data_IF_366705286988
#
_entry.id   IF_366705286988
#
_cell.length_a   1.000
_cell.length_b   1.000
_cell.length_c   1.000
_cell.angle_alpha   90.00
_cell.angle_beta   90.00
_cell.angle_gamma   90.00
#
_symmetry.space_group_name_H-M   'P 1'
#
loop_
_entity.id
_entity.type
_entity.pdbx_description
1 polymer ?
#
# COMPACT_ATOMS: atom_id res chain seq x y z
N UNK A 1 -10.46 -11.17 4.79
CA UNK A 1 -11.60 -10.09 5.69
C UNK A 1 -11.11 -9.49 6.49
N UNK A 2 -11.49 -8.38 6.48
CA UNK A 2 -11.53 -7.45 7.67
C UNK A 2 -12.44 -8.25 8.59
N UNK A 3 -12.30 -8.31 9.66
CA UNK A 3 -13.63 -8.42 10.87
C UNK A 3 -14.68 -6.98 10.75
N UNK A 4 -15.95 -7.42 11.00
CA UNK A 4 -16.62 -6.50 11.01
C UNK A 4 -16.81 -5.15 11.87
N UNK A 5 -15.90 -5.64 12.94
CA UNK A 5 -15.79 -4.87 14.27
C UNK A 5 -14.81 -3.76 13.48
N UNK A 6 -13.71 -4.04 12.78
CA UNK A 6 -13.30 -2.97 12.04
C UNK A 6 -13.54 -1.68 11.31
N UNK A 7 -14.69 -2.44 10.86
CA UNK A 7 -15.21 -1.33 10.02
C UNK A 7 -16.52 -0.34 11.14
N UNK A 8 -16.99 -1.39 12.08
CA UNK A 8 -18.29 -0.20 13.20
C UNK A 8 -16.70 0.63 13.65
N UNK A 9 -15.51 0.48 14.12
CA UNK A 9 -14.60 1.19 15.06
C UNK A 9 -14.75 2.35 14.17
N UNK A 10 -14.48 1.90 12.69
CA UNK A 10 -13.83 3.06 11.77
C UNK A 10 -14.97 4.03 11.76
N UNK A 11 -16.18 3.50 11.70
CA UNK A 11 -17.70 4.23 11.45
C UNK A 11 -17.69 5.34 12.89
N UNK A 12 -17.59 4.50 14.12
CA UNK A 12 -17.63 5.62 15.24
C UNK A 12 -16.72 6.47 15.12
N UNK A 13 -15.56 5.87 14.77
CA UNK A 13 -14.50 7.23 14.85
C UNK A 13 -14.68 8.59 14.08
N UNK A 14 -15.27 8.15 12.76
CA UNK A 14 -15.45 8.97 11.51
C UNK A 14 -16.35 10.09 11.98
N UNK A 15 -17.48 9.63 12.60
CA UNK A 15 -18.62 10.59 12.59
C UNK A 15 -18.28 12.04 13.48
N UNK A 16 -17.65 11.65 14.78
CA UNK A 16 -17.84 12.46 15.60
C UNK A 16 -16.54 13.10 14.97
N UNK A 17 -15.52 12.87 14.68
CA UNK A 17 -14.41 13.97 13.24
C UNK A 17 -15.46 14.84 12.74
N UNK A 18 -15.84 14.28 11.64
CA UNK A 18 -16.59 14.93 11.15
C UNK A 18 -17.54 16.46 11.69
N UNK A 19 -18.16 16.25 12.47
CA UNK A 19 -18.92 17.09 13.41
C UNK A 19 -17.79 18.28 13.78
N UNK A 20 -16.72 18.16 14.42
CA UNK A 20 -16.15 18.53 14.74
C UNK A 20 -14.70 19.58 14.15
N UNK A 21 -14.78 19.40 12.53
CA UNK A 21 -14.03 19.55 11.36
C UNK A 21 -14.37 21.10 11.25
N UNK A 22 -13.23 22.15 11.43
CA UNK A 22 -12.88 23.48 10.97
C UNK A 22 -13.12 23.10 9.50
N UNK A 23 -13.44 24.83 8.58
CA UNK A 23 -13.56 25.18 7.74
C UNK A 23 -12.41 24.66 6.88
N UNK A 24 -13.09 24.14 5.69
CA UNK A 24 -11.88 22.87 4.81
C UNK A 24 -10.47 24.10 3.81
N UNK A 25 -11.07 25.52 4.22
CA UNK A 25 -10.16 26.73 3.69
C UNK A 25 -9.28 26.77 4.30
N UNK A 26 -9.23 26.44 6.16
CA UNK A 26 -8.27 26.71 7.10
C UNK A 26 -7.33 25.49 7.06
N UNK A 27 -8.39 24.22 6.81
CA UNK A 27 -7.28 22.71 6.46
C UNK A 27 -6.57 23.02 5.31
N UNK A 28 -6.65 23.27 4.45
CA UNK A 28 -6.08 23.12 3.42
C UNK A 28 -4.90 24.35 2.94
N UNK A 29 -5.02 25.39 3.30
CA UNK A 29 -4.26 26.40 2.97
C UNK A 29 -2.82 26.15 4.54
N UNK A 30 -2.88 24.97 5.24
CA UNK A 30 -2.59 24.63 6.41
C UNK A 30 -1.41 23.78 6.00
N UNK A 31 0.32 24.34 6.46
CA UNK A 31 1.56 23.70 5.76
C UNK A 31 1.72 22.21 6.37
N UNK A 32 0.90 22.09 7.55
CA UNK A 32 1.42 20.63 7.71
C UNK A 32 1.01 19.07 7.07
N UNK A 33 1.32 18.45 7.24
CA UNK A 33 1.30 17.03 6.77
C UNK A 33 -0.11 16.00 7.19
N UNK A 34 -0.24 16.37 8.63
CA UNK A 34 -1.19 15.79 9.30
C UNK A 34 -2.48 16.84 9.91
N UNK A 35 -3.62 16.54 9.75
CA UNK A 35 -4.90 17.80 9.95
C UNK A 35 -5.43 17.53 11.52
N UNK A 36 -5.31 16.01 12.33
CA UNK A 36 -5.63 16.03 12.70
C UNK A 36 -5.26 16.35 14.32
N UNK A 37 -3.65 17.12 14.78
CA UNK A 37 -3.78 17.99 15.41
C UNK A 37 -4.32 19.12 15.65
N UNK A 38 -4.56 19.70 14.76
CA UNK A 38 -5.52 21.12 14.33
C UNK A 38 -6.59 21.03 14.47
N UNK A 39 -7.65 19.72 14.10
CA UNK A 39 -8.78 19.21 14.35
C UNK A 39 -8.97 19.56 15.88
N UNK A 40 -8.17 18.57 16.49
CA UNK A 40 -8.36 18.25 18.45
C UNK A 40 -7.94 19.57 18.77
N UNK A 41 -7.16 20.45 18.58
CA UNK A 41 -6.88 21.81 19.36
C UNK A 41 -8.24 22.57 18.82
N UNK A 42 -8.75 22.42 17.91
CA UNK A 42 -10.19 23.46 16.91
C UNK A 42 -11.21 22.99 18.03
N UNK A 43 -11.47 21.34 18.32
CA UNK A 43 -12.09 20.89 19.27
C UNK A 43 -12.49 21.04 20.65
N UNK A 44 -11.21 21.25 21.44
CA UNK A 44 -11.06 21.30 22.89
C UNK A 44 -10.34 22.48 23.27
N UNK A 45 -9.80 23.12 22.56
CA UNK A 45 -9.66 24.24 22.75
C UNK A 45 -9.17 25.03 24.28
N UNK A 46 -8.13 23.84 24.28
CA UNK A 46 -7.00 23.53 25.02
C UNK A 46 -5.64 22.90 24.68
N UNK A 47 -4.38 23.76 24.86
CA UNK A 47 -3.06 23.28 24.23
C UNK A 47 -3.44 21.73 25.06
N UNK A 48 -3.29 21.66 26.31
CA UNK A 48 -2.45 20.68 27.46
C UNK A 48 -3.21 19.57 26.97
N UNK A 49 -4.72 19.60 27.12
CA UNK A 49 -5.73 18.68 26.80
C UNK A 49 -5.61 18.00 25.56
N UNK A 50 -4.74 18.69 24.21
CA UNK A 50 -4.96 18.09 23.19
C UNK A 50 -3.34 17.41 23.19
N UNK A 51 -2.82 17.97 23.71
CA UNK A 51 -1.45 17.27 23.62
C UNK A 51 -1.49 15.92 24.79
N UNK A 52 -1.93 15.70 25.70
CA UNK A 52 -3.05 14.32 26.31
C UNK A 52 -3.35 13.45 25.60
N UNK A 53 -4.10 13.84 24.21
CA UNK A 53 -5.16 13.27 23.45
C UNK A 53 -4.07 12.73 21.95
N UNK A 54 -2.90 13.41 22.18
CA UNK A 54 -2.41 13.05 20.81
C UNK A 54 -0.99 12.07 21.15
N UNK A 55 -0.60 12.33 22.43
CA UNK A 55 0.29 10.77 23.18
C UNK A 55 0.31 9.28 22.41
N UNK A 56 -1.22 8.94 22.78
CA UNK A 56 -1.64 7.72 22.30
C UNK A 56 -1.54 7.16 21.26
N UNK A 57 -1.75 8.86 19.98
CA UNK A 57 -1.52 8.43 18.69
C UNK A 57 -0.46 8.24 18.43
N UNK A 58 0.62 8.84 18.96
CA UNK A 58 1.83 8.79 18.61
C UNK A 58 2.70 7.36 19.26
N UNK A 59 2.30 7.13 19.98
CA UNK A 59 2.31 5.71 20.27
C UNK A 59 2.02 4.50 19.78
N UNK A 60 1.09 4.64 18.90
CA UNK A 60 0.17 3.89 18.27
C UNK A 60 0.74 3.82 16.65
N UNK A 61 0.91 5.52 16.32
CA UNK A 61 2.04 5.36 15.19
C UNK A 61 3.12 4.35 15.09
N UNK A 62 4.11 4.74 15.89
CA UNK A 62 5.40 3.82 16.65
C UNK A 62 5.38 2.50 16.35
N UNK A 63 4.32 1.88 17.02
CA UNK A 63 4.07 0.51 17.08
C UNK A 63 3.41 0.19 15.57
N UNK A 64 2.52 0.62 14.63
CA UNK A 64 2.57 0.74 13.30
C UNK A 64 3.43 0.76 12.95
N UNK A 65 4.14 1.69 12.61
CA UNK A 65 5.54 1.68 12.30
C UNK A 65 6.68 0.46 11.95
N UNK A 66 6.68 -0.03 13.27
CA UNK A 66 7.43 -1.17 13.06
C UNK A 66 6.64 -2.38 12.72
N UNK A 67 5.12 -2.44 12.75
CA UNK A 67 5.02 -3.61 12.19
C UNK A 67 4.46 -3.59 10.35
N UNK A 68 4.88 -2.33 9.88
CA UNK A 68 4.97 -1.62 8.37
C UNK A 68 6.43 -2.40 7.80
N UNK A 69 7.49 -1.99 8.73
CA UNK A 69 8.87 -2.40 8.54
C UNK A 69 9.03 -4.21 8.49
N UNK A 70 8.43 -4.77 9.84
CA UNK A 70 8.42 -5.99 9.34
C UNK A 70 7.47 -6.77 8.38
N UNK A 71 6.32 -6.46 7.85
CA UNK A 71 5.64 -6.70 6.96
C UNK A 71 6.35 -6.31 6.07
N UNK A 72 6.82 -5.44 5.36
CA UNK A 72 7.98 -5.04 4.31
C UNK A 72 9.01 -6.35 4.16
N UNK A 73 9.53 -6.39 5.38
CA UNK A 73 10.90 -7.33 5.09
C UNK A 73 10.53 -8.81 5.05
N UNK A 74 9.07 -9.20 5.16
CA UNK A 74 9.00 -10.10 4.62
C UNK A 74 8.27 -10.49 3.46
N UNK A 75 8.35 -9.40 2.91
CA UNK A 75 7.42 -9.35 1.29
C UNK A 75 8.81 -9.02 0.68
N UNK A 76 9.63 -8.57 0.82
CA UNK A 76 11.42 -8.61 0.75
C UNK A 76 12.41 -9.93 0.56
N UNK A 77 11.90 -10.47 1.67
CA UNK A 77 12.67 -11.88 1.71
C UNK A 77 12.01 -13.03 0.37
N UNK A 78 10.74 -12.82 0.60
CA UNK A 78 10.16 -13.77 -0.41
C UNK A 78 9.74 -13.28 -2.29
N UNK A 79 10.04 -12.27 -1.95
CA UNK A 79 10.33 -11.81 -3.61
C UNK A 79 12.26 -12.15 -3.84
N UNK A 80 13.12 -12.02 -2.67
CA UNK A 80 14.67 -12.54 -2.81
C UNK A 80 14.24 -13.94 -2.84
N UNK A 81 13.63 -14.58 -2.48
CA UNK A 81 13.37 -16.27 -2.78
C UNK A 81 13.25 -17.06 -4.21
N UNK A 82 12.62 -15.79 -5.06
CA UNK A 82 11.62 -15.85 -6.20
C UNK A 82 12.73 -15.26 -7.46
N UNK A 83 14.29 -14.83 -6.66
CA UNK A 83 15.32 -14.01 -7.25
C UNK A 83 14.89 -12.88 -8.54
N UNK A 84 13.50 -11.75 -7.86
CA UNK A 84 13.44 -10.99 -8.37
C UNK A 84 14.14 -9.94 -7.65
N UNK A 85 15.20 -9.71 -6.85
CA UNK A 85 15.61 -8.62 -5.96
C UNK A 85 17.10 -9.02 -6.86
N UNK A 86 17.55 -7.62 -6.61
CA UNK A 86 19.00 -7.63 -6.48
C UNK A 86 19.59 -7.85 -5.40
N UNK A 87 21.03 -8.66 -5.44
CA UNK A 87 21.40 -8.90 -4.65
C UNK A 87 21.12 -9.96 -3.87
N UNK A 88 19.83 -10.70 -4.39
CA UNK A 88 18.30 -11.64 -3.88
C UNK A 88 19.10 -12.88 -2.63
N UNK A 89 20.49 -13.19 -3.17
CA UNK A 89 21.58 -14.71 -2.51
C UNK A 89 21.70 -13.76 -0.71
N UNK A 90 21.86 -12.64 -0.85
CA UNK A 90 22.25 -12.28 0.67
C UNK A 90 21.25 -12.09 1.11
N UNK A 91 20.12 -11.39 0.41
CA UNK A 91 18.64 -10.97 0.80
C UNK A 91 17.91 -12.20 1.45
N UNK A 92 18.20 -13.40 1.11
CA UNK A 92 17.24 -14.85 1.77
C UNK A 92 17.98 -14.97 2.96
N UNK A 93 19.53 -15.09 3.14
CA UNK A 93 20.02 -15.35 4.24
C UNK A 93 19.36 -15.35 5.76
N UNK A 94 18.53 -16.13 6.28
CA UNK A 94 18.01 -16.15 7.38
C UNK A 94 19.39 -16.79 8.31
N UNK A 95 19.23 -15.49 9.56
CA UNK A 95 19.49 -15.92 10.78
C UNK A 95 18.67 -16.74 11.81
N UNK A 96 19.53 -18.25 11.90
CA UNK A 96 19.10 -19.08 12.71
C UNK A 96 18.39 -18.85 13.87
N UNK A 97 18.94 -17.70 15.14
CA UNK A 97 18.70 -17.26 16.32
C UNK A 97 17.46 -16.53 16.23
N UNK A 98 17.15 -15.69 15.36
CA UNK A 98 15.90 -14.59 15.29
C UNK A 98 15.29 -15.25 14.71
N UNK A 99 15.20 -16.56 13.17
CA UNK A 99 14.24 -16.99 12.26
C UNK A 99 13.85 -16.02 11.47
N UNK A 100 14.69 -14.52 11.11
CA UNK A 100 14.22 -13.76 10.02
C UNK A 100 15.52 -13.36 9.62
N UNK A 101 15.39 -12.86 8.28
CA UNK A 101 16.13 -12.29 7.40
C UNK A 101 16.25 -10.84 7.91
N UNK A 102 17.97 -10.59 8.58
CA UNK A 102 17.95 -9.40 9.11
C UNK A 102 18.74 -8.17 7.51
N UNK A 103 18.80 -9.13 7.11
CA UNK A 103 19.56 -8.45 5.55
C UNK A 103 18.30 -7.67 4.88
N UNK A 104 17.33 -8.24 4.79
CA UNK A 104 15.89 -7.74 3.76
C UNK A 104 15.67 -6.66 4.99
N UNK A 105 15.71 -7.23 6.51
CA UNK A 105 14.77 -6.12 7.48
C UNK A 105 15.77 -4.57 7.26
N UNK A 106 16.60 -4.50 7.21
CA UNK A 106 18.17 -3.86 7.22
C UNK A 106 17.89 -3.02 5.86
N UNK A 107 17.56 -3.67 4.58
CA UNK A 107 17.26 -2.96 3.18
C UNK A 107 15.60 -2.11 3.61
N UNK A 108 14.86 -2.73 3.57
CA UNK A 108 13.69 -1.93 4.12
C UNK A 108 13.51 -0.61 4.97
N UNK A 109 14.63 -1.10 6.00
CA UNK A 109 14.82 -0.01 6.63
C UNK A 109 15.56 1.15 6.17
N UNK A 110 16.71 1.01 5.47
CA UNK A 110 17.44 1.78 4.95
C UNK A 110 16.84 3.12 4.15
N UNK A 111 15.66 1.95 2.72
CA UNK A 111 14.67 2.59 2.18
C UNK A 111 13.55 3.41 3.09
N UNK A 112 13.55 2.58 3.80
CA UNK A 112 12.06 3.95 5.00
C UNK A 112 13.53 5.32 5.49
N UNK A 113 14.29 5.16 5.60
CA UNK A 113 14.99 6.13 6.62
C UNK A 113 15.52 7.08 5.26
N UNK A 114 15.64 6.93 4.27
CA UNK A 114 16.16 7.34 2.86
C UNK A 114 14.93 8.42 2.66
N UNK A 115 13.77 7.66 2.53
CA UNK A 115 12.48 8.06 2.28
C UNK A 115 11.57 9.40 3.37
N UNK A 116 12.31 9.22 4.44
CA UNK A 116 11.76 10.37 5.67
C UNK A 116 12.89 11.32 5.38
N UNK A 117 14.37 11.11 4.95
CA UNK A 117 15.45 12.15 4.50
C UNK A 117 14.67 12.91 4.24
N UNK A 118 14.36 12.54 3.01
CA UNK A 118 14.06 13.72 1.75
C UNK A 118 12.81 14.52 2.67
N UNK A 119 12.18 14.56 3.48
CA UNK A 119 11.51 15.35 4.31
C UNK A 119 12.09 16.48 4.71
N UNK A 120 13.07 16.70 4.83
CA UNK A 120 13.97 17.93 5.23
C UNK A 120 14.43 18.73 3.88
N UNK A 121 14.32 18.12 2.95
CA UNK A 121 14.67 18.69 1.51
C UNK A 121 13.47 19.43 0.87
N UNK A 122 12.24 18.65 1.33
CA UNK A 122 11.02 19.39 0.34
C UNK A 122 9.49 18.84 0.95
N UNK A 123 8.92 19.43 1.84
CA UNK A 123 7.69 19.17 2.26
C UNK A 123 6.68 18.82 1.24
N UNK A 124 6.87 19.34 0.13
CA UNK A 124 5.71 18.99 -1.18
C UNK A 124 6.25 17.51 -1.35
N UNK A 125 7.53 17.40 -1.74
CA UNK A 125 8.32 16.03 -2.25
C UNK A 125 7.31 14.37 -1.09
N UNK A 126 8.05 14.66 0.22
CA UNK A 126 6.96 14.11 1.21
C UNK A 126 5.41 14.12 1.18
N UNK A 127 4.55 14.95 0.67
CA UNK A 127 3.46 14.73 0.37
C UNK A 127 2.93 14.06 -0.55
N UNK A 128 3.92 13.96 -1.54
CA UNK A 128 3.33 13.45 -3.06
C UNK A 128 3.49 11.97 -2.76
N UNK A 129 5.22 11.53 -1.83
CA UNK A 129 5.41 10.41 -1.75
C UNK A 129 4.36 9.22 -0.98
N UNK A 130 3.66 10.35 0.28
CA UNK A 130 2.45 9.45 0.94
C UNK A 130 1.06 9.43 0.18
N UNK A 131 0.84 10.48 -1.13
CA UNK A 131 -0.31 10.17 -1.51
C UNK A 131 0.30 8.68 -2.54
N UNK A 132 1.42 8.65 -2.91
CA UNK A 132 1.88 7.38 -3.90
C UNK A 132 1.63 5.76 -3.13
N UNK A 133 2.39 6.20 -1.69
CA UNK A 133 1.96 4.76 -0.93
C UNK A 133 0.56 4.41 -1.39
N UNK A 134 -0.63 5.17 -0.87
CA UNK A 134 -1.97 5.30 -0.58
C UNK A 134 -2.39 4.64 -2.01
N UNK A 135 -1.51 5.55 -2.99
CA UNK A 135 -2.25 4.81 -4.11
C UNK A 135 -1.77 3.66 -4.88
N UNK A 136 -0.53 3.29 -4.49
CA UNK A 136 0.09 1.99 -4.76
C UNK A 136 -0.62 0.66 -3.92
N UNK A 137 -0.90 1.22 -2.85
CA UNK A 137 -1.60 -0.27 -1.40
C UNK A 137 -3.20 -0.16 -2.41
N UNK A 138 -3.87 0.81 -2.79
CA UNK A 138 -5.02 1.00 -3.89
C UNK A 138 -4.47 0.03 -4.89
N UNK A 139 -3.76 0.46 -5.60
CA UNK A 139 -3.50 -0.38 -7.08
C UNK A 139 -3.17 -2.15 -7.04
N UNK A 140 -2.40 -2.46 -5.88
CA UNK A 140 -2.15 -3.66 -4.80
C UNK A 140 -3.41 -4.27 -5.14
N UNK A 141 -4.40 -3.88 -4.23
CA UNK A 141 -6.00 -4.65 -3.91
C UNK A 141 -6.48 -4.57 -5.35
N UNK A 142 -6.46 -3.19 -6.28
CA UNK A 142 -7.48 -3.76 -7.60
C UNK A 142 -6.92 -4.72 -8.47
N UNK A 143 -5.74 -4.97 -8.30
CA UNK A 143 -5.06 -5.37 -9.27
C UNK A 143 -5.39 -7.49 -9.30
N UNK A 144 -5.67 -7.61 -8.01
CA UNK A 144 -6.23 -9.20 -8.18
C UNK A 144 -7.88 -9.50 -8.30
N UNK A 145 -8.35 -8.62 -8.24
CA UNK A 145 -10.15 -7.89 -8.78
C UNK A 145 -10.20 -7.17 -10.14
N UNK A 146 -8.79 -6.90 -10.79
CA UNK A 146 -9.01 -7.01 -12.36
C UNK A 146 -8.41 -8.38 -13.17
N UNK A 147 -7.84 -8.94 -12.67
CA UNK A 147 -7.37 -10.42 -13.51
C UNK A 147 -8.53 -11.23 -12.88
N UNK A 148 -8.99 -11.48 -11.93
CA UNK A 148 -10.22 -12.20 -11.88
C UNK A 148 -11.16 -11.84 -12.53
N UNK A 149 -11.66 -10.37 -13.42
CA UNK A 149 -12.59 -10.31 -14.31
C UNK A 149 -12.05 -10.49 -15.32
N UNK A 150 -11.30 -10.39 -15.44
CA UNK A 150 -10.43 -10.30 -16.71
C UNK A 150 -10.20 -12.20 -17.52
N UNK A 151 -9.85 -12.44 -16.50
CA UNK A 151 -9.87 -14.07 -16.72
C UNK A 151 -11.23 -14.90 -16.27
N UNK A 152 -12.43 -14.18 -16.11
CA UNK A 152 -14.09 -15.11 -16.27
C UNK A 152 -13.43 -15.71 -14.46
N UNK A 153 -13.61 -15.57 -13.82
CA UNK A 153 -13.37 -16.48 -12.49
C UNK A 153 -12.56 -17.73 -12.99
N UNK A 154 -11.44 -18.19 -14.05
CA UNK A 154 -11.45 -19.75 -14.22
C UNK A 154 -10.27 -19.94 -13.11
N UNK A 155 -9.65 -18.56 -12.45
CA UNK A 155 -9.05 -19.41 -11.29
C UNK A 155 -9.64 -19.89 -10.02
N UNK A 156 -10.82 -19.06 -9.77
CA UNK A 156 -11.67 -19.27 -8.87
C UNK A 156 -12.18 -20.57 -8.34
N UNK A 157 -12.29 -21.17 -9.43
CA UNK A 157 -13.21 -22.39 -9.51
C UNK A 157 -12.51 -23.67 -8.86
N UNK A 158 -11.57 -23.33 -8.59
CA UNK A 158 -10.63 -24.24 -7.50
C UNK A 158 -9.98 -23.63 -6.68
N UNK A 159 -10.93 -22.67 -6.20
CA UNK A 159 -10.43 -22.22 -4.26
C UNK A 159 -11.24 -23.12 -3.44
N UNK A 160 -11.22 -23.18 -2.56
CA UNK A 160 -11.42 -24.02 -1.22
C UNK A 160 -13.06 -23.52 -0.49
N UNK A 161 -13.47 -21.70 -0.93
CA UNK A 161 -14.22 -20.90 -0.96
C UNK A 161 -14.72 -20.36 -1.81
N UNK A 162 -16.04 -20.85 -2.73
CA UNK A 162 -16.48 -20.31 -3.48
C UNK A 162 -18.06 -19.12 -2.68
N UNK A 163 -18.08 -18.06 -3.06
CA UNK A 163 -19.15 -17.17 -2.67
C UNK A 163 -20.02 -17.20 -4.23
N UNK A 164 -19.61 -18.44 -4.96
CA UNK A 164 -20.65 -18.25 -5.99
C UNK A 164 -21.51 -16.96 -6.69
N UNK A 165 -22.81 -16.76 -7.09
CA UNK A 165 -23.14 -15.41 -7.53
C UNK A 165 -23.18 -13.65 -6.53
N UNK A 166 -22.69 -14.07 -5.22
CA UNK A 166 -22.70 -12.56 -4.27
C UNK A 166 -21.08 -12.29 -4.66
N UNK A 167 -20.22 -13.06 -5.32
CA UNK A 167 -19.04 -13.20 -5.20
C UNK A 167 -18.79 -12.10 -6.45
N UNK A 168 -19.90 -12.50 -7.72
CA UNK A 168 -19.67 -11.64 -8.94
C UNK A 168 -20.00 -9.97 -8.86
N UNK A 169 -21.02 -10.10 -7.72
CA UNK A 169 -21.34 -8.84 -7.05
C UNK A 169 -20.61 -8.03 -6.46
N UNK A 170 -19.84 -8.54 -5.79
CA UNK A 170 -18.40 -7.80 -4.92
C UNK A 170 -17.40 -7.73 -5.66
N UNK A 171 -17.40 -8.41 -6.88
CA UNK A 171 -15.97 -8.37 -7.53
C UNK A 171 -16.39 -7.12 -8.54
N UNK A 172 -17.74 -6.67 -8.68
CA UNK A 172 -18.14 -4.99 -9.73
C UNK A 172 -18.22 -4.80 -8.88
N UNK A 173 -18.18 -4.26 -7.82
CA UNK A 173 -18.49 -3.20 -6.55
C UNK A 173 -16.95 -3.57 -6.18
N UNK A 174 -16.12 -3.68 -6.08
CA UNK A 174 -14.54 -3.62 -5.52
C UNK A 174 -13.91 -3.22 -7.29
N UNK A 175 -14.27 -3.52 -8.58
CA UNK A 175 -13.92 -2.73 -9.83
C UNK A 175 -13.96 -1.00 -9.86
N UNK A 176 -14.87 -0.73 -8.76
CA UNK A 176 -15.45 0.15 -8.35
C UNK A 176 -13.67 1.74 -8.35
N UNK A 177 -12.97 0.64 -7.44
CA UNK A 177 -11.48 0.83 -6.87
C UNK A 177 -10.44 1.70 -8.30
N UNK A 178 -11.11 0.82 -9.03
CA UNK A 178 -10.11 1.41 -10.62
C UNK A 178 -10.09 2.63 -11.04
N UNK A 179 -11.84 3.17 -10.46
CA UNK A 179 -11.60 4.54 -10.91
C UNK A 179 -11.44 5.45 -9.64
N UNK A 180 -10.91 5.11 -8.51
CA UNK A 180 -10.19 5.74 -7.68
C UNK A 180 -8.80 6.13 -8.02
N UNK A 181 -7.74 5.61 -8.64
CA UNK A 181 -6.93 5.79 -9.47
C UNK A 181 -6.62 6.77 -9.98
N UNK A 182 -7.02 7.21 -10.88
CA UNK A 182 -7.47 8.42 -11.61
C UNK A 182 -7.62 9.31 -10.77
N UNK A 183 -8.50 9.61 -9.81
CA UNK A 183 -9.20 10.42 -8.86
C UNK A 183 -8.09 11.04 -8.21
N UNK A 184 -7.48 10.18 -7.67
CA UNK A 184 -6.70 10.60 -6.72
C UNK A 184 -5.35 11.30 -7.16
N UNK A 185 -5.27 10.97 -8.89
CA UNK A 185 -4.21 12.13 -9.56
C UNK A 185 -4.95 13.01 -9.61
N UNK A 186 -5.97 13.78 -9.46
CA UNK A 186 -6.55 14.98 -9.89
C UNK A 186 -5.92 16.20 -8.96
N UNK A 187 -5.97 17.33 -8.99
CA UNK A 187 -5.79 18.24 -7.85
C UNK A 187 -6.70 19.00 -7.57
N UNK A 188 -6.70 19.03 -6.32
CA UNK A 188 -7.79 19.48 -5.43
C UNK A 188 -8.25 21.18 -5.78
N UNK A 189 -7.21 21.71 -6.36
CA UNK A 189 -7.45 23.28 -6.44
C UNK A 189 -7.33 23.66 -8.17
N UNK A 190 -7.83 24.23 -8.98
CA UNK A 190 -7.78 24.76 -10.16
C UNK A 190 -6.81 25.70 -10.52
N UNK A 191 -6.73 26.08 -9.43
CA UNK A 191 -5.47 27.51 -9.75
C UNK A 191 -4.00 27.07 -9.88
N UNK A 192 -3.27 27.19 -10.69
CA UNK A 192 -1.91 26.45 -11.59
C UNK A 192 -0.92 27.60 -10.74
N UNK A 193 -0.38 26.77 -9.51
CA UNK A 193 1.23 27.43 -9.21
C UNK A 193 1.67 26.11 -9.40
N UNK A 194 2.43 26.30 -9.63
CA UNK A 194 4.04 25.28 -9.41
C UNK A 194 4.26 24.52 -8.65
N UNK A 195 4.10 25.30 -7.36
CA UNK A 195 4.71 25.14 -6.32
C UNK A 195 3.38 23.96 -5.98
N UNK A 196 2.47 24.45 -5.93
CA UNK A 196 1.16 23.04 -5.26
C UNK A 196 0.76 22.82 -6.03
N UNK A 197 0.83 21.91 -7.28
CA UNK A 197 0.36 20.88 -7.73
C UNK A 197 0.63 19.51 -6.97
N UNK A 198 -0.30 18.83 -7.57
CA UNK A 198 -0.36 17.16 -7.02
C UNK A 198 0.67 16.40 -7.92
N UNK A 199 1.83 16.37 -7.39
CA UNK A 199 2.80 15.89 -7.77
C UNK A 199 2.90 14.07 -8.05
N UNK A 200 1.54 13.34 -6.99
CA UNK A 200 1.42 12.34 -6.86
C UNK A 200 1.22 11.37 -8.37
N UNK A 201 0.69 11.98 -9.37
CA UNK A 201 0.26 10.80 -10.85
C UNK A 201 2.33 11.17 -11.15
N UNK A 202 3.04 12.16 -11.40
CA UNK A 202 4.04 11.74 -12.07
C UNK A 202 4.89 11.01 -11.44
N UNK A 203 4.71 11.13 -9.82
CA UNK A 203 5.44 10.26 -9.02
C UNK A 203 5.05 8.30 -9.43
N UNK A 204 3.97 8.16 -9.40
CA UNK A 204 3.28 6.94 -9.46
C UNK A 204 3.72 6.29 -10.76
N UNK A 205 3.52 7.53 -11.72
CA UNK A 205 4.37 6.90 -13.40
C UNK A 205 5.61 6.57 -13.01
N UNK A 206 6.40 7.20 -12.36
CA UNK A 206 7.92 7.03 -12.28
C UNK A 206 8.27 5.56 -11.55
N UNK A 207 7.24 5.36 -10.59
CA UNK A 207 7.34 3.83 -9.29
C UNK A 207 6.89 3.00 -10.66
N UNK A 208 5.76 3.23 -11.65
CA UNK A 208 5.51 2.26 -12.12
C UNK A 208 6.80 2.11 -13.58
N UNK A 209 7.45 2.91 -13.98
CA UNK A 209 8.61 2.77 -15.10
C UNK A 209 9.50 2.14 -14.67
N UNK A 210 9.99 2.01 -13.00
CA UNK A 210 10.69 1.64 -12.78
C UNK A 210 10.87 0.10 -12.14
N UNK A 211 9.96 -0.16 -12.04
CA UNK A 211 9.56 -1.31 -11.78
C UNK A 211 9.32 -2.27 -12.88
N UNK A 212 8.53 -1.96 -13.94
CA UNK A 212 8.64 -2.59 -15.18
C UNK A 212 9.78 -2.54 -15.91
N UNK A 213 11.13 -1.52 -15.76
CA UNK A 213 12.21 -1.68 -16.09
C UNK A 213 13.05 -2.90 -15.27
N UNK A 214 12.72 -2.63 -14.32
CA UNK A 214 13.73 -3.73 -13.36
C UNK A 214 12.93 -5.00 -13.75
N UNK A 215 11.56 -5.37 -14.19
CA UNK A 215 11.19 -6.70 -14.22
C UNK A 215 11.53 -6.94 -15.56
N UNK A 216 11.74 -6.00 -16.12
CA UNK A 216 11.62 -6.58 -17.96
C UNK A 216 13.53 -7.09 -18.28
N UNK A 217 14.09 -6.12 -17.51
CA UNK A 217 15.32 -6.40 -17.17
C UNK A 217 16.39 -7.62 -16.16
N UNK A 218 15.33 -8.14 -15.59
CA UNK A 218 15.76 -9.43 -14.43
C UNK A 218 14.53 -10.24 -14.70
N UNK A 219 13.72 -9.53 -13.43
CA UNK A 219 12.43 -10.16 -13.50
C UNK A 219 11.59 -11.55 -14.39
N UNK A 220 11.47 -11.36 -15.61
CA UNK A 220 11.12 -11.92 -16.71
C UNK A 220 12.38 -12.86 -17.16
N UNK A 221 13.74 -13.14 -16.58
CA UNK A 221 14.61 -14.02 -16.32
C UNK A 221 14.96 -15.06 -15.18
N UNK A 222 13.92 -14.46 -13.90
CA UNK A 222 14.91 -15.26 -12.74
C UNK A 222 13.96 -15.47 -12.05
N UNK A 223 12.35 -14.63 -12.52
CA UNK A 223 11.52 -15.40 -11.49
C UNK A 223 10.84 -16.70 -11.90
N UNK A 224 11.42 -17.38 -10.65
CA UNK A 224 10.44 -18.63 -10.36
C UNK A 224 9.44 -18.44 -9.90
N UNK A 225 8.07 -18.69 -10.55
CA UNK A 225 6.90 -18.81 -9.41
C UNK A 225 6.63 -20.37 -8.84
N UNK A 226 6.27 -19.68 -7.33
CA UNK A 226 5.99 -21.20 -6.62
C UNK A 226 4.63 -22.04 -7.64
N UNK A 227 5.05 -23.01 -7.23
CA UNK A 227 4.21 -24.32 -7.74
C UNK A 227 2.71 -24.20 -7.18
N UNK A 228 1.90 -23.59 -7.69
CA UNK A 228 0.54 -23.91 -7.48
C UNK A 228 0.10 -25.31 -6.78
N UNK A 229 -0.47 -25.18 -5.54
CA UNK A 229 -0.71 -26.59 -5.39
C UNK A 229 -1.73 -27.37 -5.98
N UNK A 230 -1.47 -28.36 -6.81
CA UNK A 230 -2.66 -29.37 -7.42
C UNK A 230 -3.07 -28.92 -8.81
N UNK A 231 -2.21 -27.83 -8.69
CA UNK A 231 -2.44 -27.43 -10.95
C UNK A 231 -1.58 -28.41 -11.86
N UNK A 232 -2.08 -29.21 -12.70
CA UNK A 232 -0.92 -29.83 -13.97
C UNK A 232 -0.95 -28.62 -14.45
N UNK A 233 0.45 -28.57 -14.61
CA UNK A 233 1.51 -27.96 -16.03
C UNK A 233 0.35 -27.34 -16.96
N UNK A 234 -0.54 -26.55 -17.03
CA UNK A 234 -0.70 -25.94 -18.56
C UNK A 234 -0.29 -24.61 -18.88
N UNK A 235 0.27 -24.42 -19.59
CA UNK A 235 1.24 -23.47 -20.38
C UNK A 235 -0.09 -22.81 -21.14
N UNK A 236 -0.56 -21.44 -20.08
CA UNK A 236 -1.27 -20.35 -20.58
C UNK A 236 -0.27 -19.13 -20.53
N UNK A 237 -0.56 -18.85 -22.11
CA UNK A 237 0.76 -18.08 -22.75
C UNK A 237 0.61 -16.30 -21.74
N UNK A 238 1.82 -15.69 -21.64
CA UNK A 238 2.30 -14.45 -21.91
C UNK A 238 1.05 -13.61 -21.82
N UNK A 239 -0.23 -13.41 -21.15
CA UNK A 239 -1.24 -12.63 -21.04
C UNK A 239 -1.50 -12.27 -19.93
N UNK A 240 -1.01 -12.09 -18.88
CA UNK A 240 -1.12 -11.65 -17.78
C UNK A 240 -0.36 -10.42 -16.86
N UNK A 241 -0.95 -9.31 -17.52
CA UNK A 241 0.03 -8.24 -17.30
C UNK A 241 0.92 -7.39 -16.53
N UNK A 242 1.64 -7.07 -16.51
CA UNK A 242 3.43 -6.78 -16.07
C UNK A 242 2.46 -6.58 -14.21
N UNK A 243 1.64 -5.20 -14.20
CA UNK A 243 0.63 -5.41 -12.95
C UNK A 243 0.61 -6.54 -12.12
N UNK A 244 0.22 -6.99 -12.84
CA UNK A 244 -0.62 -8.77 -12.26
C UNK A 244 0.37 -9.60 -11.46
N UNK A 245 1.35 -9.44 -12.27
CA UNK A 245 2.73 -10.70 -11.92
C UNK A 245 3.68 -9.87 -10.44
N UNK A 246 3.68 -8.44 -10.17
CA UNK A 246 4.04 -7.64 -9.04
C UNK A 246 2.89 -7.91 -7.73
N UNK A 247 1.69 -7.82 -7.65
CA UNK A 247 0.48 -7.76 -6.75
C UNK A 247 0.36 -8.83 -6.42
N UNK A 248 0.48 -9.85 -7.01
CA UNK A 248 -0.16 -11.28 -6.67
C UNK A 248 0.80 -11.93 -5.62
N UNK A 249 1.77 -11.39 -5.74
CA UNK A 249 2.91 -11.67 -4.53
C UNK A 249 3.08 -10.82 -3.24
N UNK A 250 2.06 -9.72 -3.39
CA UNK A 250 1.70 -8.90 -2.15
C UNK A 250 0.54 -9.55 -1.27
N UNK A 251 -0.32 -10.09 -1.87
CA UNK A 251 -1.75 -10.80 -1.67
C UNK A 251 -1.73 -12.43 -0.88
N UNK A 252 -1.09 -12.92 -0.88
CA UNK A 252 -0.67 -14.17 -0.30
C UNK A 252 0.02 -13.99 1.03
N UNK A 253 -0.87 -13.74 1.91
CA UNK A 253 -0.92 -13.79 3.64
C UNK A 253 -0.89 -15.17 3.62
N UNK A 254 0.03 -16.11 3.60
CA UNK A 254 0.02 -17.68 3.97
C UNK A 254 -0.62 -17.06 5.67
N UNK A 255 -1.54 -17.56 5.84
CA UNK A 255 -2.38 -18.28 7.38
C UNK A 255 -1.55 -19.32 7.37
N UNK A 256 -0.40 -19.82 7.52
CA UNK A 256 0.36 -20.47 8.19
C UNK A 256 0.93 -19.99 9.82
N UNK A 257 -0.21 -19.78 10.38
CA UNK A 257 -0.07 -20.34 12.00
C UNK A 257 -0.99 -21.62 12.69
#
# INVERSE_FOLDING_TARGET
>A
MQSPIHTHLRILFLIPIVFVLPNLGFLADFASAQPLPIIFKSAIRSSARTFGLLMPLIILDVICGIGRIAASSRCVWAFARDGAMPGAKGLMKINWKLGISLNSKLLSLIVYILLDLIYFGSSAACNAFSCVEVLTLNASYTTPTAINLLTKRKQVHECKFSLGTFGILCQYCGAWSILTIPLFCMPLRLSIEVVRVNYASVVFAAVCVVSSGWYWARGCKSYTRPPAPGLRRESHGNSLSFVSRIFICFGTEHHDA
#
